data_IF_620712454216
#
_entry.id   IF_620712454216
#
_cell.length_a   1.000
_cell.length_b   1.000
_cell.length_c   1.000
_cell.angle_alpha   90.00
_cell.angle_beta   90.00
_cell.angle_gamma   90.00
#
_symmetry.space_group_name_H-M   'P 1'
#
loop_
_entity.id
_entity.type
_entity.pdbx_description
1 polymer ?
#
# COMPACT_ATOMS: atom_id res chain seq x y z
N UNK A 1 -19.35 -2.73 -3.73
CA UNK A 1 -18.49 -2.46 -4.55
C UNK A 1 -17.86 -3.50 -5.47
N UNK A 2 -17.52 -3.54 -6.91
CA UNK A 2 -16.46 -4.80 -7.62
C UNK A 2 -15.57 -5.05 -6.98
N UNK A 3 -15.05 -6.18 -7.01
CA UNK A 3 -13.66 -6.48 -6.65
C UNK A 3 -12.47 -5.94 -7.04
N UNK A 4 -12.31 -5.05 -6.21
CA UNK A 4 -10.51 -4.09 -6.49
C UNK A 4 -9.59 -5.17 -7.20
N UNK A 5 -9.43 -5.68 -8.62
CA UNK A 5 -8.43 -6.28 -9.03
C UNK A 5 -7.55 -5.58 -9.71
N UNK A 6 -5.90 -5.42 -9.38
CA UNK A 6 -5.31 -4.68 -9.86
C UNK A 6 -4.53 -5.54 -11.32
N UNK A 7 -3.97 -4.53 -12.31
CA UNK A 7 -3.10 -5.56 -13.37
C UNK A 7 -2.04 -5.68 -13.27
N UNK A 8 -1.82 -7.31 -13.94
CA UNK A 8 -0.41 -7.33 -13.90
C UNK A 8 0.87 -6.29 -14.53
N UNK A 9 0.75 -5.76 -15.34
CA UNK A 9 2.06 -4.81 -15.42
C UNK A 9 2.10 -4.03 -14.52
N UNK A 10 1.02 -3.43 -14.10
CA UNK A 10 1.03 -1.58 -13.36
C UNK A 10 1.46 -2.67 -12.00
N UNK A 11 1.42 -3.72 -11.84
CA UNK A 11 1.66 -4.19 -10.36
C UNK A 11 2.99 -4.17 -10.51
N UNK A 12 3.31 -4.96 -11.42
CA UNK A 12 5.04 -5.79 -11.62
C UNK A 12 5.68 -4.19 -11.45
N UNK A 13 5.01 -3.25 -12.37
CA UNK A 13 5.80 -1.84 -12.18
C UNK A 13 6.10 -1.13 -10.69
N UNK A 14 5.05 -1.29 -9.94
CA UNK A 14 4.64 -0.95 -8.89
C UNK A 14 5.74 -1.60 -8.08
N UNK A 15 5.56 -3.11 -8.01
CA UNK A 15 6.46 -3.84 -7.24
C UNK A 15 7.88 -3.58 -7.47
N UNK A 16 8.07 -3.20 -8.61
CA UNK A 16 9.65 -2.88 -8.95
C UNK A 16 10.14 -2.08 -8.26
N UNK A 17 9.45 -0.73 -8.40
CA UNK A 17 9.53 0.92 -7.73
C UNK A 17 9.55 0.84 -6.29
N UNK A 18 8.44 -0.11 -5.45
CA UNK A 18 8.93 -0.80 -4.11
C UNK A 18 10.25 -1.21 -4.18
N UNK A 19 10.77 -2.21 -4.33
CA UNK A 19 11.82 -3.13 -4.53
C UNK A 19 12.99 -2.40 -4.43
N UNK A 20 13.01 -1.38 -5.25
CA UNK A 20 14.17 -0.54 -5.25
C UNK A 20 14.05 0.65 -4.43
N UNK A 21 13.11 0.97 -3.68
CA UNK A 21 13.06 1.79 -2.79
C UNK A 21 13.16 0.97 -0.69
N UNK A 22 12.49 0.26 -0.34
CA UNK A 22 12.53 -0.41 0.56
C UNK A 22 13.32 -2.12 0.51
N UNK A 23 14.33 -2.47 -0.67
CA UNK A 23 14.59 -3.89 -0.94
C UNK A 23 13.54 -4.85 -1.12
N UNK A 24 13.49 -5.67 -2.45
CA UNK A 24 12.87 -6.64 -2.60
C UNK A 24 12.37 -7.33 -1.59
N UNK A 25 12.94 -8.08 -0.44
CA UNK A 25 12.40 -8.80 0.76
C UNK A 25 11.24 -8.23 1.61
N UNK A 26 11.40 -6.91 1.27
CA UNK A 26 10.30 -5.94 1.70
C UNK A 26 8.70 -5.93 1.26
N UNK A 27 8.37 -6.18 0.08
CA UNK A 27 7.53 -5.84 -0.78
C UNK A 27 7.11 -7.49 -1.01
N UNK A 28 5.74 -7.82 -0.58
CA UNK A 28 5.13 -8.96 -0.14
C UNK A 28 4.08 -9.35 -1.12
N UNK A 29 3.55 -9.90 -1.66
CA UNK A 29 2.62 -10.89 -2.22
C UNK A 29 1.48 -10.47 -1.00
N UNK A 30 0.33 -9.22 -1.46
CA UNK A 30 -0.61 -9.03 -0.75
C UNK A 30 -1.87 -10.35 -0.36
N UNK A 31 -2.34 -10.43 0.27
CA UNK A 31 -3.47 -11.70 0.06
C UNK A 31 -5.17 -11.18 0.22
N UNK A 32 -5.65 -11.75 -0.82
CA UNK A 32 -6.49 -11.27 -1.18
C UNK A 32 -7.74 -10.91 0.30
N UNK A 33 -8.60 -10.00 0.40
CA UNK A 33 -9.55 -9.41 1.90
C UNK A 33 -11.03 -9.99 1.30
N UNK A 34 -11.98 -9.97 1.89
CA UNK A 34 -12.93 -9.58 2.25
C UNK A 34 -13.71 -8.12 2.71
N UNK A 35 -12.46 -7.09 2.60
CA UNK A 35 -12.88 -5.92 2.41
C UNK A 35 -13.55 -5.09 1.12
N UNK A 36 -14.23 -3.85 1.63
CA UNK A 36 -14.58 -3.06 0.16
C UNK A 36 -13.88 -1.92 0.45
N UNK A 37 -13.50 -1.92 -1.11
CA UNK A 37 -12.83 -0.67 -1.60
C UNK A 37 -13.21 0.50 -2.83
N UNK A 38 -13.67 1.56 -3.05
CA UNK A 38 -14.43 1.65 -3.83
C UNK A 38 -13.03 2.43 -5.44
N UNK A 39 -11.87 2.02 -4.83
CA UNK A 39 -10.60 2.31 -6.33
C UNK A 39 -11.06 0.99 -7.17
N UNK A 40 -11.74 -0.35 -6.78
CA UNK A 40 -12.18 -0.85 -7.85
C UNK A 40 -12.98 -0.06 -8.90
N UNK A 41 -14.01 1.13 -8.93
CA UNK A 41 -14.13 1.73 -9.85
C UNK A 41 -13.10 2.10 -10.82
N UNK A 42 -11.51 2.69 -10.33
CA UNK A 42 -11.24 3.10 -11.02
C UNK A 42 -9.92 1.98 -11.89
N UNK A 43 -10.14 0.72 -11.48
CA UNK A 43 -9.22 -0.16 -11.70
C UNK A 43 -10.17 -0.97 -12.90
N UNK A 44 -11.96 -0.52 -12.95
CA UNK A 44 -12.25 -0.91 -13.84
C UNK A 44 -12.50 -0.09 -15.73
N UNK A 45 -12.16 1.04 -15.09
CA UNK A 45 -12.04 2.19 -16.20
C UNK A 45 -10.16 2.48 -16.68
N UNK A 46 -9.30 2.04 -16.07
CA UNK A 46 -7.81 2.29 -16.29
C UNK A 46 -6.82 0.95 -15.77
N UNK A 47 -5.59 0.74 -16.45
CA UNK A 47 -5.10 0.11 -16.01
C UNK A 47 -4.48 0.63 -15.11
N UNK A 48 -3.98 -0.47 -13.41
CA UNK A 48 -3.82 0.40 -12.22
C UNK A 48 -3.49 -0.78 -11.24
N UNK A 49 -2.82 -0.43 -10.47
CA UNK A 49 -2.23 -1.17 -9.13
C UNK A 49 -2.73 -0.34 -7.94
N UNK A 50 -3.32 -0.85 -7.08
CA UNK A 50 -3.34 -0.53 -5.61
C UNK A 50 -2.93 -1.72 -4.57
N UNK A 51 -2.34 -1.22 -3.69
CA UNK A 51 -0.81 -1.75 -2.75
C UNK A 51 -1.66 -1.13 -0.98
N UNK A 52 -0.81 -1.82 -0.14
CA UNK A 52 -0.65 -1.54 1.15
C UNK A 52 0.54 -1.36 1.57
N UNK A 53 1.03 -0.36 2.31
CA UNK A 53 2.33 0.09 3.44
C UNK A 53 2.13 -0.51 4.61
N UNK A 54 2.79 -1.25 4.96
CA UNK A 54 3.12 -1.97 6.44
C UNK A 54 3.08 -0.97 7.73
N UNK A 55 1.90 -0.73 8.33
CA UNK A 55 1.77 0.19 9.50
C UNK A 55 2.62 -0.46 10.79
N UNK A 56 3.68 -0.60 10.90
CA UNK A 56 4.40 -1.51 11.43
C UNK A 56 3.47 -2.66 12.25
N UNK A 57 4.45 -3.38 12.95
CA UNK A 57 3.73 -4.84 14.12
C UNK A 57 3.41 -4.24 15.58
N UNK A 58 2.82 -3.13 15.42
CA UNK A 58 1.97 -2.67 16.52
C UNK A 58 2.78 -2.44 17.70
N UNK A 59 3.78 -2.36 17.82
CA UNK A 59 4.60 -1.96 18.81
C UNK A 59 5.14 -0.35 19.19
N UNK A 60 4.66 0.40 18.40
CA UNK A 60 3.90 1.42 19.13
C UNK A 60 3.48 2.11 19.84
N UNK A 61 2.61 0.62 20.41
CA UNK A 61 1.33 1.02 21.63
C UNK A 61 1.56 0.02 22.61
N UNK A 62 2.92 -0.08 23.05
CA UNK A 62 3.67 -0.62 24.38
C UNK A 62 3.17 -0.12 25.93
N UNK A 63 1.66 -0.44 26.25
CA UNK A 63 1.02 -0.09 27.31
C UNK A 63 -0.28 0.55 27.25
N UNK A 64 -1.18 -0.20 27.79
CA UNK A 64 -2.39 0.53 27.79
C UNK A 64 -3.72 0.24 26.75
N UNK A 65 -3.76 -0.11 25.90
CA UNK A 65 -4.97 0.00 24.82
C UNK A 65 -5.07 -1.71 24.02
N UNK A 66 -5.49 -1.95 24.61
CA UNK A 66 -6.38 -3.31 24.05
C UNK A 66 -5.36 -4.52 23.83
N UNK A 67 -6.47 -5.71 23.21
CA UNK A 67 -5.11 -6.75 22.16
C UNK A 67 -5.74 -6.26 20.94
N UNK A 68 -3.76 -6.11 20.32
CA UNK A 68 -3.88 -6.30 19.37
C UNK A 68 -3.22 -4.69 18.26
N UNK A 69 -2.17 -4.99 17.23
CA UNK A 69 -2.10 -4.26 16.44
C UNK A 69 -3.02 -3.29 15.92
N UNK A 70 -3.61 -2.11 16.14
CA UNK A 70 -5.38 -1.76 15.37
C UNK A 70 -5.22 -2.09 14.16
N UNK A 71 -6.28 -2.58 13.53
CA UNK A 71 -6.69 -3.06 12.38
C UNK A 71 -7.35 -1.68 12.00
N UNK A 72 -7.67 -1.20 10.83
CA UNK A 72 -8.45 0.33 10.20
C UNK A 72 -9.99 0.01 10.86
N UNK A 73 -10.20 1.05 11.15
CA UNK A 73 -11.78 1.28 11.78
C UNK A 73 -11.86 1.16 13.16
N UNK A 74 -10.50 0.40 13.90
CA UNK A 74 -10.84 0.79 15.30
C UNK A 74 -10.69 2.46 16.10
N UNK A 75 -10.86 2.43 16.91
CA UNK A 75 -11.39 3.89 17.62
C UNK A 75 -9.72 4.15 18.22
N UNK A 76 -8.78 3.11 18.51
CA UNK A 76 -7.69 2.94 18.97
C UNK A 76 -6.89 3.14 17.69
N UNK A 77 -6.59 3.00 16.27
CA UNK A 77 -6.37 3.12 15.32
C UNK A 77 -5.52 4.84 15.61
N UNK A 78 -4.12 4.48 15.22
CA UNK A 78 -2.95 5.35 15.52
C UNK A 78 -2.26 4.85 13.94
N UNK A 79 -1.65 5.76 13.69
CA UNK A 79 -1.29 5.74 11.93
C UNK A 79 0.38 6.34 12.50
N UNK A 80 1.04 5.33 11.87
CA UNK A 80 2.36 4.92 12.19
C UNK A 80 3.03 6.63 10.95
N UNK A 81 3.52 7.78 12.11
CA UNK A 81 4.17 8.92 11.11
C UNK A 81 5.55 8.78 10.36
N UNK A 82 5.67 7.72 10.99
CA UNK A 82 7.39 7.67 10.58
C UNK A 82 7.31 6.81 9.28
N UNK A 83 5.99 6.37 8.80
CA UNK A 83 6.25 5.59 7.85
C UNK A 83 5.91 7.16 6.68
N UNK A 84 5.15 8.96 6.56
CA UNK A 84 4.53 9.22 6.05
C UNK A 84 5.77 9.98 4.80
N UNK A 85 7.52 10.10 5.54
CA UNK A 85 8.56 9.79 4.61
C UNK A 85 8.43 8.94 3.52
N UNK A 86 8.40 7.73 4.36
CA UNK A 86 8.40 6.74 3.30
C UNK A 86 7.45 6.45 2.25
N UNK A 87 6.01 7.00 2.64
CA UNK A 87 4.94 6.51 1.58
C UNK A 87 4.80 7.82 0.44
N UNK A 88 5.39 8.74 0.88
CA UNK A 88 5.38 10.16 0.13
C UNK A 88 6.94 10.09 -0.63
N UNK A 89 8.11 9.65 -0.15
CA UNK A 89 9.05 9.23 -1.38
C UNK A 89 8.38 8.32 -2.40
N UNK A 90 8.11 7.16 -2.19
CA UNK A 90 7.48 6.31 -2.95
C UNK A 90 6.24 7.07 -3.79
N UNK A 91 5.22 7.62 -3.68
CA UNK A 91 4.33 7.94 -4.35
C UNK A 91 5.85 9.14 -5.48
N UNK A 92 6.53 9.83 -5.18
CA UNK A 92 7.47 10.75 -6.04
C UNK A 92 8.41 9.53 -6.70
N UNK A 93 8.64 8.53 -6.27
CA UNK A 93 9.44 7.64 -7.34
C UNK A 93 8.64 6.87 -8.13
N UNK A 94 7.48 6.88 -8.00
CA UNK A 94 6.45 6.33 -9.15
C UNK A 94 6.00 7.25 -9.91
N UNK A 95 5.87 8.21 -9.63
CA UNK A 95 5.46 9.38 -10.66
C UNK A 95 6.30 9.81 -11.78
N UNK A 96 8.00 9.99 -11.03
CA UNK A 96 8.93 10.21 -12.07
C UNK A 96 9.51 8.72 -12.65
N UNK A 97 9.21 7.75 -12.20
CA UNK A 97 9.45 6.61 -13.23
C UNK A 97 8.00 6.10 -14.70
N UNK A 98 7.38 6.25 -13.93
CA UNK A 98 6.09 6.25 -14.59
C UNK A 98 5.94 7.36 -15.77
N UNK A 99 6.30 8.80 -15.58
CA UNK A 99 6.80 9.85 -16.72
C UNK A 99 7.38 9.81 -17.43
N UNK A 100 8.85 9.46 -16.78
CA UNK A 100 10.06 9.30 -17.82
C UNK A 100 10.10 7.87 -18.51
N UNK A 101 9.11 7.01 -18.75
CA UNK A 101 9.22 5.81 -19.46
C UNK A 101 8.50 6.23 -20.90
N UNK A 102 9.05 6.12 -21.89
CA UNK A 102 8.68 5.96 -23.35
C UNK A 102 7.46 5.03 -23.07
N UNK A 103 6.27 5.83 -23.52
CA UNK A 103 5.11 4.77 -24.61
C UNK A 103 4.74 4.69 -25.41
#
# INVERSE_FOLDING_TARGET
>A
YPPTINHPAETEFARRVMGELVGAANVQEFEPTMGAEDFSFFLQATPGCYFLIGNGDGSHRVGGHGMGPCMLHNPSYDFNDDLIPLGGTLWVNMAEQWLNTER
#
